data_IF_159112973496
#
_entry.id   IF_159112973496
#
_cell.length_a   1.000
_cell.length_b   1.000
_cell.length_c   1.000
_cell.angle_alpha   90.00
_cell.angle_beta   90.00
_cell.angle_gamma   90.00
#
_symmetry.space_group_name_H-M   'P 1'
#
loop_
_entity.id
_entity.type
_entity.pdbx_description
1 polymer ?
#
# COMPACT_ATOMS: atom_id res chain seq x y z
N UNK A 1 34.49 -20.89 -24.03
CA UNK A 1 33.06 -20.94 -24.36
C UNK A 1 32.61 -21.22 -23.20
N UNK A 2 31.76 -19.78 -22.44
CA UNK A 2 30.28 -19.01 -22.22
C UNK A 2 29.93 -19.36 -20.92
N UNK A 3 30.29 -18.20 -20.19
CA UNK A 3 29.39 -17.10 -20.35
C UNK A 3 27.97 -17.29 -19.63
N UNK A 4 28.14 -17.04 -18.88
CA UNK A 4 26.48 -17.64 -18.58
C UNK A 4 25.60 -17.16 -16.46
N UNK A 5 26.54 -16.76 -15.65
CA UNK A 5 26.58 -16.08 -14.59
C UNK A 5 25.79 -15.49 -14.41
N UNK A 6 25.92 -13.77 -15.13
CA UNK A 6 26.16 -12.77 -14.97
C UNK A 6 24.19 -12.73 -15.81
N UNK A 7 23.31 -13.23 -16.01
CA UNK A 7 22.66 -12.90 -16.77
C UNK A 7 21.22 -13.67 -15.60
N UNK A 8 21.18 -14.44 -15.03
CA UNK A 8 20.13 -14.82 -14.16
C UNK A 8 19.75 -14.10 -13.37
N UNK A 9 20.67 -12.71 -13.05
CA UNK A 9 20.18 -11.65 -11.68
C UNK A 9 19.54 -10.64 -12.24
N UNK A 10 19.69 -10.36 -14.32
CA UNK A 10 18.67 -9.47 -14.69
C UNK A 10 17.28 -10.02 -15.29
N UNK A 11 17.00 -10.03 -14.08
CA UNK A 11 15.05 -10.18 -15.10
C UNK A 11 14.13 -9.64 -14.39
N UNK A 12 15.07 -9.53 -13.11
CA UNK A 12 14.05 -8.73 -11.87
C UNK A 12 13.44 -7.13 -11.77
N UNK A 13 14.43 -6.89 -12.79
CA UNK A 13 14.52 -5.30 -13.05
C UNK A 13 13.88 -4.58 -13.80
N UNK A 14 13.12 -5.53 -15.02
CA UNK A 14 12.20 -4.80 -16.19
C UNK A 14 10.77 -4.89 -16.14
N UNK A 15 9.99 -5.37 -15.19
CA UNK A 15 8.67 -5.41 -14.19
C UNK A 15 8.27 -5.81 -13.21
N UNK A 16 9.63 -5.22 -12.26
CA UNK A 16 9.28 -4.99 -10.86
C UNK A 16 8.99 -3.74 -10.36
N UNK A 17 7.66 -3.68 -10.11
CA UNK A 17 7.29 -2.55 -9.17
C UNK A 17 7.79 -2.60 -8.01
N UNK A 18 8.64 -1.77 -7.79
CA UNK A 18 9.27 -1.21 -6.86
C UNK A 18 8.06 -1.66 -5.04
N UNK A 19 8.40 -2.63 -4.01
CA UNK A 19 7.19 -2.56 -3.24
C UNK A 19 6.91 -1.72 -2.28
N UNK A 20 6.01 -1.31 -2.29
CA UNK A 20 4.91 -0.36 -1.20
C UNK A 20 5.06 -0.51 0.05
N UNK A 21 6.39 -0.20 0.58
CA UNK A 21 6.79 -0.55 2.02
C UNK A 21 5.72 0.46 2.59
N UNK A 22 5.04 0.30 4.07
CA UNK A 22 4.11 0.77 4.68
C UNK A 22 3.64 -0.22 5.60
N UNK A 23 3.79 0.60 7.46
CA UNK A 23 3.71 0.06 8.43
C UNK A 23 2.45 0.01 9.26
N UNK A 24 1.95 -1.01 9.83
CA UNK A 24 0.63 -0.66 10.97
C UNK A 24 0.86 0.50 11.36
N UNK A 25 1.98 0.56 11.86
CA UNK A 25 2.24 1.55 13.17
C UNK A 25 2.17 3.14 12.11
N UNK A 26 1.80 3.46 11.37
CA UNK A 26 1.86 4.92 10.27
C UNK A 26 0.78 5.26 9.86
N UNK A 27 -0.58 3.77 10.27
CA UNK A 27 -1.78 4.35 10.46
C UNK A 27 -2.37 4.88 11.92
N UNK A 28 -1.05 5.01 12.91
CA UNK A 28 -1.79 5.11 14.10
C UNK A 28 -1.77 6.81 14.35
N UNK A 29 -1.27 7.52 13.09
CA UNK A 29 -1.92 8.59 13.17
C UNK A 29 -3.49 9.28 13.15
N UNK A 30 -3.88 8.23 12.18
CA UNK A 30 -5.31 8.23 12.44
C UNK A 30 -6.22 7.64 13.13
N UNK A 31 -7.61 8.22 13.51
CA UNK A 31 -8.41 7.87 14.47
C UNK A 31 -8.75 6.04 14.35
N UNK A 32 -8.79 5.33 15.64
CA UNK A 32 -9.18 4.07 15.37
C UNK A 32 -10.57 3.87 14.20
N UNK A 33 -11.46 5.04 14.66
CA UNK A 33 -12.98 4.74 13.68
C UNK A 33 -12.26 4.74 12.12
N UNK A 34 -11.18 5.59 11.75
CA UNK A 34 -10.82 5.64 10.36
C UNK A 34 -9.88 4.35 10.01
N UNK A 35 -9.33 3.95 10.68
CA UNK A 35 -8.74 2.78 10.02
C UNK A 35 -9.50 1.14 9.64
N UNK A 36 -10.70 1.46 10.93
CA UNK A 36 -11.73 0.49 10.56
C UNK A 36 -12.29 0.77 9.55
N UNK A 37 -12.66 1.79 9.01
CA UNK A 37 -13.30 2.26 7.72
C UNK A 37 -12.24 1.87 6.70
N UNK A 38 -11.17 2.14 7.00
CA UNK A 38 -9.80 1.87 5.52
C UNK A 38 -9.92 0.17 5.70
N UNK A 39 -10.08 -0.52 6.42
CA UNK A 39 -10.45 -1.78 6.20
C UNK A 39 -11.43 -2.15 6.04
N UNK A 40 -12.52 -2.19 6.03
CA UNK A 40 -13.76 -2.66 5.41
C UNK A 40 -14.05 -2.04 3.96
N UNK A 41 -13.34 -0.93 3.07
CA UNK A 41 -13.65 -0.64 2.33
C UNK A 41 -12.30 -1.42 1.52
N UNK A 42 -11.08 -2.00 2.33
CA UNK A 42 -10.21 -2.58 1.30
C UNK A 42 -11.08 -4.37 1.42
N UNK A 43 -11.83 -4.26 1.89
CA UNK A 43 -12.50 -6.07 2.19
C UNK A 43 -13.35 -5.51 1.05
N UNK A 44 -13.96 -4.94 0.88
CA UNK A 44 -14.81 -4.22 -0.19
C UNK A 44 -14.77 -4.15 -1.58
N UNK A 45 -13.22 -4.00 -1.71
CA UNK A 45 -12.36 -3.76 -2.60
C UNK A 45 -12.82 -2.19 -3.38
N UNK A 46 -13.50 -1.42 -2.38
CA UNK A 46 -13.98 0.37 -2.99
C UNK A 46 -12.87 1.20 -2.68
N UNK A 47 -12.57 1.23 -3.63
CA UNK A 47 -11.03 1.85 -4.04
C UNK A 47 -11.51 3.63 -3.84
N UNK A 48 -13.37 3.92 -4.38
CA UNK A 48 -13.30 5.17 -4.18
C UNK A 48 -13.55 5.79 -2.86
N UNK A 49 -13.94 5.03 -1.77
CA UNK A 49 -13.88 5.25 -0.25
C UNK A 49 -12.51 5.08 0.53
N UNK A 50 -11.75 4.18 -0.37
CA UNK A 50 -10.15 4.02 0.33
C UNK A 50 -9.41 5.40 -0.21
N UNK A 51 -9.90 6.29 -1.27
CA UNK A 51 -9.34 7.23 -1.52
C UNK A 51 -10.18 8.59 -1.16
N UNK A 52 -11.16 8.46 -0.60
CA UNK A 52 -11.58 9.83 0.27
C UNK A 52 -10.96 9.69 1.30
N UNK A 53 -10.87 8.58 2.13
CA UNK A 53 -10.07 8.46 3.53
C UNK A 53 -8.62 8.56 3.18
N UNK A 54 -8.11 8.62 2.01
CA UNK A 54 -7.04 9.47 1.65
C UNK A 54 -6.59 10.56 2.31
N UNK A 55 -7.52 11.54 1.49
CA UNK A 55 -7.58 12.62 1.34
C UNK A 55 -8.22 13.56 3.06
N UNK A 56 -8.76 12.43 4.29
CA UNK A 56 -8.33 12.92 5.63
C UNK A 56 -7.31 12.52 5.97
N UNK A 57 -5.80 12.23 5.34
CA UNK A 57 -4.98 12.29 6.50
C UNK A 57 -4.00 13.29 5.73
N UNK A 58 -3.38 13.67 7.48
CA UNK A 58 -3.15 15.14 7.93
C UNK A 58 -1.91 15.38 6.94
N UNK A 59 -1.62 16.59 6.34
CA UNK A 59 -0.41 17.09 5.64
C UNK A 59 0.83 16.88 5.59
N UNK A 60 1.26 16.42 7.04
CA UNK A 60 2.52 16.32 7.47
C UNK A 60 3.05 14.88 6.98
N UNK A 61 1.66 14.08 6.68
CA UNK A 61 1.95 12.61 6.37
C UNK A 61 1.25 12.05 4.86
N UNK A 62 2.34 12.91 4.26
CA UNK A 62 1.97 12.87 2.41
C UNK A 62 2.29 12.05 1.96
N UNK A 63 3.58 10.93 2.65
CA UNK A 63 3.97 9.68 2.47
C UNK A 63 3.14 8.55 2.92
N UNK A 64 2.60 8.51 3.84
CA UNK A 64 1.48 7.66 3.77
C UNK A 64 0.38 7.65 2.89
N UNK A 65 -0.25 8.97 2.56
CA UNK A 65 -1.52 9.35 1.67
C UNK A 65 -0.99 8.61 0.54
N UNK A 66 0.38 9.20 -0.30
CA UNK A 66 0.90 8.81 -1.70
C UNK A 66 1.04 7.06 -1.37
N UNK A 67 1.40 6.07 -0.51
CA UNK A 67 1.40 4.97 -0.43
C UNK A 67 0.46 4.49 -0.71
N UNK A 68 -0.42 4.57 0.36
CA UNK A 68 -1.59 3.91 0.07
C UNK A 68 -2.48 4.43 -1.03
N UNK A 69 -2.62 5.40 -1.83
CA UNK A 69 -3.05 5.77 -3.33
C UNK A 69 -2.64 4.82 -4.09
N UNK A 70 -1.10 4.48 -3.76
CA UNK A 70 -0.28 3.30 -4.71
C UNK A 70 -0.79 2.08 -4.65
N UNK A 71 -1.14 1.41 -3.30
CA UNK A 71 -1.52 0.31 -3.13
C UNK A 71 -2.90 0.26 -3.88
N UNK A 72 -3.68 1.12 -4.11
CA UNK A 72 -5.32 1.30 -4.15
C UNK A 72 -5.07 1.61 -6.03
N UNK A 73 -4.05 2.26 -6.48
CA UNK A 73 -4.18 2.45 -7.85
C UNK A 73 -3.73 0.78 -8.56
N UNK A 74 -3.18 0.18 -7.72
CA UNK A 74 -2.65 -1.38 -7.99
C UNK A 74 -3.50 -2.16 -7.36
N UNK A 75 -3.99 -2.20 -7.15
CA UNK A 75 -5.71 -3.06 -7.04
C UNK A 75 -5.19 -3.92 -5.70
N UNK A 76 -3.85 -3.48 -4.90
CA UNK A 76 -3.15 -4.30 -3.83
C UNK A 76 -4.32 -4.33 -2.39
N UNK A 77 -5.24 -4.88 -2.75
CA UNK A 77 -6.37 -4.57 -1.42
C UNK A 77 -6.11 -5.73 -0.39
N UNK A 78 -5.02 -6.71 -0.52
CA UNK A 78 -4.59 -7.54 0.42
C UNK A 78 -3.82 -7.03 1.60
N UNK A 79 -2.65 -6.32 0.67
CA UNK A 79 -2.04 -4.96 1.61
C UNK A 79 -2.75 -4.18 2.33
N UNK A 80 -3.66 -3.64 1.58
CA UNK A 80 -4.67 -2.61 3.04
C UNK A 80 -4.73 -3.28 3.73
N UNK A 81 -5.76 -4.43 3.29
CA UNK A 81 -6.69 -5.75 4.64
C UNK A 81 -5.82 -5.68 5.78
N UNK A 82 -4.28 -5.95 5.75
CA UNK A 82 -2.99 -6.80 6.24
C UNK A 82 -3.21 -5.57 7.38
N UNK A 83 -2.56 -4.49 6.59
CA UNK A 83 -2.24 -2.89 6.87
C UNK A 83 -2.94 -2.41 8.42
N UNK A 84 -4.62 -2.84 7.50
CA UNK A 84 -5.74 -1.98 8.81
C UNK A 84 -5.96 -3.39 9.28
N UNK A 85 -5.18 -3.97 9.78
CA UNK A 85 -6.15 -5.26 10.65
C UNK A 85 -6.64 -4.22 12.24
N UNK A 86 -7.54 -4.62 12.81
CA UNK A 86 -7.11 -4.48 14.06
C UNK A 86 -6.70 -5.04 15.02
N UNK A 87 -6.23 -4.53 16.12
CA UNK A 87 -5.05 -5.45 17.04
C UNK A 87 -6.31 -5.92 17.83
#
# INVERSE_FOLDING_TARGET
>A
MEGGWIEKFSLRLLFATEPIEIDAESLTVMPAAWRSQLHQAAVRVDAEIIYQLVEQIPANHHALAERLSKLTQRFDFDAIIELSQPE
#
